data_IF_528373026904
#
_entry.id   IF_528373026904
#
_cell.length_a   1.000
_cell.length_b   1.000
_cell.length_c   1.000
_cell.angle_alpha   90.00
_cell.angle_beta   90.00
_cell.angle_gamma   90.00
#
_symmetry.space_group_name_H-M   'P 1'
#
loop_
_entity.id
_entity.type
_entity.pdbx_description
1 polymer ?
#
# COMPACT_ATOMS: atom_id res chain seq x y z
N UNK A 1 24.81 -9.90 -18.37
CA UNK A 1 24.97 -8.80 -18.06
C UNK A 1 24.23 -7.66 -17.68
N UNK A 2 23.56 -7.39 -16.28
CA UNK A 2 23.07 -6.60 -15.86
C UNK A 2 23.03 -5.53 -15.31
N UNK A 3 22.21 -4.78 -16.87
CA UNK A 3 21.86 -2.77 -16.88
C UNK A 3 20.63 -2.46 -16.28
N UNK A 4 20.24 -2.86 -15.45
CA UNK A 4 18.78 -2.30 -14.87
C UNK A 4 18.53 -1.82 -13.87
N UNK A 5 19.75 -0.86 -13.86
CA UNK A 5 19.68 0.44 -12.64
C UNK A 5 20.61 1.21 -13.59
N UNK A 6 20.38 2.29 -14.46
CA UNK A 6 20.36 3.25 -14.55
C UNK A 6 19.82 4.88 -14.88
N UNK A 7 19.78 5.34 -13.63
CA UNK A 7 19.18 6.16 -13.32
C UNK A 7 18.54 7.77 -14.76
N UNK A 8 19.59 7.72 -15.55
CA UNK A 8 19.40 7.86 -16.87
C UNK A 8 18.23 7.84 -17.56
N UNK A 9 18.08 6.47 -17.58
CA UNK A 9 16.27 6.17 -18.10
C UNK A 9 15.04 6.24 -17.25
N UNK A 10 15.32 7.50 -16.32
CA UNK A 10 14.26 7.91 -15.31
C UNK A 10 14.01 9.30 -16.34
N UNK A 11 14.77 9.91 -17.09
CA UNK A 11 15.01 11.49 -17.28
C UNK A 11 14.78 11.54 -18.66
N UNK A 12 15.14 10.12 -19.52
CA UNK A 12 15.04 10.10 -21.24
C UNK A 12 14.67 8.09 -21.72
N UNK A 13 12.94 8.13 -21.07
CA UNK A 13 12.82 6.81 -21.32
C UNK A 13 13.02 6.21 -22.76
N UNK A 14 13.84 4.84 -23.01
CA UNK A 14 13.59 4.41 -24.07
C UNK A 14 11.92 4.56 -25.03
N UNK A 15 12.01 4.76 -26.40
CA UNK A 15 10.78 4.59 -26.81
C UNK A 15 10.00 3.11 -26.83
N UNK A 16 8.78 3.38 -26.56
CA UNK A 16 7.65 2.09 -26.22
C UNK A 16 8.10 0.83 -26.94
N UNK A 17 8.46 0.24 -27.39
CA UNK A 17 8.89 -1.11 -27.90
C UNK A 17 9.47 -1.80 -26.32
N UNK A 18 10.38 -1.10 -25.85
CA UNK A 18 10.74 -2.44 -24.39
C UNK A 18 9.87 -2.45 -23.49
N UNK A 19 8.79 -1.78 -23.46
CA UNK A 19 7.77 -2.00 -22.68
C UNK A 19 6.81 -3.33 -22.18
N UNK A 20 7.57 -3.99 -23.54
CA UNK A 20 7.22 -5.80 -23.55
C UNK A 20 7.40 -6.60 -22.63
N UNK A 21 7.48 -6.06 -21.27
CA UNK A 21 8.27 -6.32 -20.13
C UNK A 21 8.37 -5.61 -18.80
N UNK A 22 6.86 -4.61 -18.93
CA UNK A 22 6.40 -3.99 -17.58
C UNK A 22 5.35 -5.63 -16.80
N UNK A 23 6.28 -6.61 -16.46
CA UNK A 23 6.63 -7.95 -15.99
C UNK A 23 4.87 -7.72 -15.06
N UNK A 24 3.63 -7.88 -15.46
CA UNK A 24 2.95 -8.09 -14.28
C UNK A 24 2.84 -7.61 -13.31
N UNK A 25 1.89 -6.57 -12.91
CA UNK A 25 2.22 -5.92 -11.88
C UNK A 25 1.07 -6.33 -10.99
N UNK A 26 0.58 -7.10 -11.35
CA UNK A 26 -0.55 -8.30 -10.74
C UNK A 26 0.12 -8.17 -9.00
N UNK A 27 1.35 -8.47 -8.74
CA UNK A 27 1.59 -9.05 -7.40
C UNK A 27 2.00 -7.54 -6.49
N UNK A 28 2.79 -6.95 -7.67
CA UNK A 28 3.33 -5.74 -6.76
C UNK A 28 1.70 -5.08 -6.35
N UNK A 29 0.70 -5.02 -7.06
CA UNK A 29 -0.37 -4.57 -6.41
C UNK A 29 -1.61 -5.40 -5.62
N UNK A 30 -1.25 -6.48 -5.47
CA UNK A 30 -1.70 -7.54 -4.48
C UNK A 30 -0.88 -6.87 -2.88
N UNK A 31 0.65 -6.95 -2.93
CA UNK A 31 1.58 -6.20 -1.81
C UNK A 31 0.69 -5.06 -1.55
N UNK A 32 0.59 -4.42 -2.33
CA UNK A 32 0.31 -2.82 -2.06
C UNK A 32 -0.69 -2.89 -1.23
N UNK A 33 -2.29 -3.39 -1.94
CA UNK A 33 -3.13 -3.33 -0.91
C UNK A 33 -3.28 -4.30 0.36
N UNK A 34 -2.16 -5.56 0.24
CA UNK A 34 -2.41 -6.12 1.34
C UNK A 34 -1.80 -5.23 3.24
N UNK A 35 -0.41 -4.59 2.33
CA UNK A 35 0.56 -3.57 2.90
C UNK A 35 -0.75 -2.63 3.20
N UNK A 36 -1.36 -1.44 2.54
CA UNK A 36 -2.07 -0.68 2.69
C UNK A 36 -3.42 -1.04 4.09
N UNK A 37 -3.79 -2.16 4.21
CA UNK A 37 -4.81 -2.97 4.45
C UNK A 37 -4.18 -3.29 6.19
N UNK A 38 -3.02 -3.91 6.21
CA UNK A 38 -2.62 -4.31 7.19
C UNK A 38 -2.13 -2.80 7.84
N UNK A 39 -1.61 -1.90 7.13
CA UNK A 39 -0.70 -0.76 8.39
C UNK A 39 -2.04 0.11 8.57
N UNK A 40 -2.87 0.37 7.58
CA UNK A 40 -4.43 1.37 7.64
C UNK A 40 -4.68 0.70 9.47
N UNK A 41 -5.32 -0.55 9.05
CA UNK A 41 -5.84 -1.38 10.53
C UNK A 41 -5.06 -1.43 11.47
N UNK A 42 -3.76 -0.97 11.22
CA UNK A 42 -2.57 -1.19 13.12
C UNK A 42 -2.95 0.32 12.93
N UNK A 43 -3.23 1.46 12.08
CA UNK A 43 -2.84 2.90 12.55
C UNK A 43 -4.32 3.00 12.87
N UNK A 44 -5.43 2.63 12.52
CA UNK A 44 -6.90 2.78 12.58
C UNK A 44 -7.12 2.30 14.01
N UNK A 45 -6.46 1.25 14.42
CA UNK A 45 -6.96 0.64 16.09
C UNK A 45 -6.53 1.38 16.84
N UNK A 46 -5.33 2.63 16.50
CA UNK A 46 -4.75 3.47 17.95
C UNK A 46 -3.70 2.12 18.89
N UNK A 47 -3.60 0.90 18.30
CA UNK A 47 -2.34 -0.10 18.59
C UNK A 47 -0.85 1.01 18.92
N UNK A 48 -0.70 1.47 17.24
CA UNK A 48 0.61 2.43 17.32
C UNK A 48 0.73 3.72 18.82
N UNK A 49 -0.46 4.41 19.21
CA UNK A 49 -0.45 4.72 20.26
C UNK A 49 -0.91 4.43 21.63
N UNK A 50 -0.78 3.39 22.09
CA UNK A 50 -1.40 2.96 23.13
C UNK A 50 0.23 3.62 24.46
N UNK A 51 -0.68 4.03 25.55
CA UNK A 51 -0.25 3.89 26.18
C UNK A 51 0.71 2.80 27.12
N UNK A 52 1.93 3.64 27.39
CA UNK A 52 2.86 2.78 28.25
C UNK A 52 2.39 2.85 29.56
N UNK A 53 1.92 2.12 30.59
CA UNK A 53 1.55 1.39 32.15
C UNK A 53 2.28 2.52 32.79
N UNK A 54 3.71 2.56 32.51
CA UNK A 54 4.88 3.06 33.25
C UNK A 54 4.88 4.65 32.84
N UNK A 55 3.86 5.34 31.75
CA UNK A 55 3.81 6.63 31.92
C UNK A 55 2.64 7.52 32.38
N UNK A 56 2.93 8.62 33.16
CA UNK A 56 1.83 9.27 33.76
C UNK A 56 0.32 9.92 32.43
N UNK A 57 -0.36 10.22 33.00
CA UNK A 57 -1.57 10.32 31.92
C UNK A 57 -0.98 11.62 31.44
N UNK A 58 -0.62 12.71 32.09
CA UNK A 58 -0.26 14.16 31.43
C UNK A 58 1.11 14.10 30.66
N UNK A 59 1.75 13.20 31.35
CA UNK A 59 2.61 13.25 29.93
C UNK A 59 2.73 12.39 29.04
N UNK A 60 2.12 11.84 28.49
CA UNK A 60 1.31 10.91 27.33
C UNK A 60 0.43 11.98 26.61
N UNK A 61 -0.34 12.74 27.91
CA UNK A 61 -1.03 13.59 26.52
C UNK A 61 -0.20 14.88 26.26
N UNK A 62 1.17 15.53 26.63
CA UNK A 62 1.91 16.27 26.28
C UNK A 62 2.79 15.80 24.65
N UNK A 63 2.86 14.64 25.46
CA UNK A 63 4.11 13.68 23.96
C UNK A 63 3.05 13.54 22.72
N UNK A 64 1.87 13.16 23.09
CA UNK A 64 0.55 12.92 21.97
C UNK A 64 -0.35 13.17 22.35
N UNK A 65 -0.68 14.53 21.23
CA UNK A 65 -1.87 15.78 21.50
C UNK A 65 -3.10 15.02 20.56
N UNK A 66 -3.84 15.38 21.32
CA UNK A 66 -5.03 14.77 20.45
C UNK A 66 -5.18 14.71 18.87
N UNK A 67 -4.88 16.23 18.54
CA UNK A 67 -5.48 15.87 17.23
C UNK A 67 -3.51 15.09 16.34
N UNK A 68 -2.96 14.86 16.87
CA UNK A 68 -2.00 14.02 16.35
C UNK A 68 -2.39 12.36 16.06
N UNK A 69 -3.16 12.22 17.65
CA UNK A 69 -3.91 10.91 17.73
C UNK A 69 -5.07 10.30 16.75
N UNK A 70 -5.87 12.02 16.41
CA UNK A 70 -6.88 11.89 15.62
C UNK A 70 -6.01 11.45 14.45
N UNK A 71 -5.31 12.58 13.76
CA UNK A 71 -4.43 12.18 12.99
C UNK A 71 -4.17 11.07 12.35
N UNK A 72 -3.26 10.25 13.14
CA UNK A 72 -2.54 8.81 12.93
C UNK A 72 -4.03 8.13 12.32
N UNK A 73 -5.00 7.68 13.44
CA UNK A 73 -6.55 7.19 13.42
C UNK A 73 -6.85 7.22 11.67
N UNK A 74 -7.28 8.69 11.97
CA UNK A 74 -7.79 9.45 10.23
C UNK A 74 -7.07 8.55 9.08
N UNK A 75 -5.25 8.85 8.93
CA UNK A 75 -5.01 8.33 8.03
C UNK A 75 -4.81 7.00 7.83
N UNK A 76 -4.79 5.99 9.06
CA UNK A 76 -4.77 4.77 8.89
C UNK A 76 -6.02 4.66 8.24
N UNK A 77 -7.44 4.98 8.59
CA UNK A 77 -8.89 4.91 8.01
C UNK A 77 -8.89 4.64 6.68
N UNK A 78 -7.94 5.83 6.10
CA UNK A 78 -7.64 6.39 4.78
C UNK A 78 -6.81 5.20 4.09
N UNK A 79 -5.77 5.04 4.64
CA UNK A 79 -5.19 3.94 4.18
C UNK A 79 -5.95 2.36 3.95
N UNK A 80 -6.70 2.23 4.88
CA UNK A 80 -7.50 0.47 5.17
C UNK A 80 -8.16 0.93 3.95
N UNK A 81 -9.05 2.08 3.62
CA UNK A 81 -10.24 2.26 2.79
C UNK A 81 -9.61 2.34 1.05
N UNK A 82 -8.53 2.90 1.24
CA UNK A 82 -7.63 3.02 -0.50
C UNK A 82 -7.44 2.07 -0.56
N UNK A 83 -6.48 0.90 0.15
CA UNK A 83 -6.26 -0.31 -0.05
C UNK A 83 -7.29 -1.47 -0.54
N UNK A 84 -8.25 -1.67 0.55
CA UNK A 84 -9.60 -2.57 0.07
C UNK A 84 -10.12 -1.93 -0.97
N UNK A 85 -10.23 -0.28 -1.73
CA UNK A 85 -10.77 -0.32 -2.72
C UNK A 85 -9.83 -0.82 -4.14
N UNK A 86 -8.27 -0.62 -3.53
CA UNK A 86 -7.23 -0.92 -4.53
C UNK A 86 -7.36 -2.72 -5.00
N UNK A 87 -7.13 -3.49 -4.01
CA UNK A 87 -7.68 -4.86 -3.77
C UNK A 87 -8.89 -5.55 -4.85
N UNK A 88 -9.52 -4.35 -4.61
CA UNK A 88 -11.19 -5.08 -5.08
C UNK A 88 -10.65 -5.21 -6.64
N UNK A 89 -10.30 -3.50 -7.34
CA UNK A 89 -9.15 -3.61 -8.59
C UNK A 89 -8.85 -4.62 -9.25
N UNK A 90 -7.61 -4.90 -7.99
CA UNK A 90 -7.07 -5.98 -8.89
C UNK A 90 -7.38 -7.54 -8.82
N UNK A 91 -8.61 -7.67 -8.02
CA UNK A 91 -9.23 -8.83 -7.96
C UNK A 91 -10.12 -9.21 -9.18
N UNK A 92 -10.61 -8.21 -9.58
CA UNK A 92 -11.21 -8.30 -10.79
C UNK A 92 -10.27 -8.65 -11.82
N UNK A 93 -9.24 -8.02 -12.30
CA UNK A 93 -7.99 -7.93 -13.15
C UNK A 93 -7.69 -9.10 -13.41
N UNK A 94 -7.75 -9.51 -12.09
CA UNK A 94 -7.35 -11.07 -11.90
C UNK A 94 -8.38 -12.05 -11.99
N UNK A 95 -9.26 -12.33 -12.26
CA UNK A 95 -10.50 -12.33 -12.46
C UNK A 95 -10.64 -12.67 -13.88
N UNK A 96 -10.57 -11.52 -14.76
CA UNK A 96 -10.55 -11.80 -16.32
C UNK A 96 -9.28 -12.46 -16.74
N UNK A 97 -8.12 -11.78 -16.59
CA UNK A 97 -7.11 -12.89 -16.74
C UNK A 97 -7.13 -14.56 -16.79
N UNK A 98 -7.68 -15.11 -15.75
CA UNK A 98 -8.16 -16.25 -15.30
C UNK A 98 -9.37 -16.73 -15.91
N UNK A 99 -10.35 -16.11 -16.74
CA UNK A 99 -11.18 -15.71 -18.08
C UNK A 99 -10.78 -16.55 -19.18
N UNK A 100 -9.81 -15.11 -19.32
CA UNK A 100 -8.94 -15.31 -20.56
C UNK A 100 -8.56 -16.41 -20.87
N UNK A 101 -7.72 -16.68 -20.28
CA UNK A 101 -6.38 -18.29 -19.91
C UNK A 101 -7.39 -18.98 -20.32
N UNK A 102 -8.75 -19.65 -19.80
CA UNK A 102 -9.75 -20.79 -19.93
C UNK A 102 -10.20 -20.87 -21.22
N UNK A 103 -9.98 -19.65 -21.68
CA UNK A 103 -10.72 -19.68 -23.23
C UNK A 103 -9.93 -20.30 -24.04
N UNK A 104 -8.39 -19.70 -23.86
CA UNK A 104 -7.42 -20.23 -24.88
C UNK A 104 -6.62 -21.76 -24.79
N UNK A 105 -7.27 -22.68 -23.88
CA UNK A 105 -7.38 -24.15 -23.99
C UNK A 105 -7.84 -24.46 -24.01
#
# INVERSE_FOLDING_TARGET
>A
MSDRSNILKVFNPPSNDQQEKVADCLPCDIFNSIFLVGLGSYLASGKAIKRDPKLSLKEFNAKHPNWWRVGLRGFGGVLLFYGAFRGSETFFVWKSQQVEKRIME
#
